data_IF_942058528516
#
_entry.id   IF_942058528516
#
_cell.length_a   1.000
_cell.length_b   1.000
_cell.length_c   1.000
_cell.angle_alpha   90.00
_cell.angle_beta   90.00
_cell.angle_gamma   90.00
#
_symmetry.space_group_name_H-M   'P 1'
#
loop_
_entity.id
_entity.type
_entity.pdbx_description
1 polymer ?
#
# COMPACT_ATOMS: atom_id res chain seq x y z
N UNK A 1 -3.69 14.32 -12.16
CA UNK A 1 -3.94 13.24 -11.22
C UNK A 1 -5.28 13.95 -10.48
N UNK A 2 -6.17 13.44 -10.01
CA UNK A 2 -6.80 14.03 -9.03
C UNK A 2 -6.21 14.42 -7.93
N UNK A 3 -6.60 15.88 -7.31
CA UNK A 3 -5.70 16.80 -6.57
C UNK A 3 -5.90 15.87 -5.30
N UNK A 4 -5.09 15.67 -4.53
CA UNK A 4 -5.48 14.73 -2.97
C UNK A 4 -5.47 15.97 -1.86
N UNK A 5 -5.94 15.67 -0.83
CA UNK A 5 -6.59 16.56 0.00
C UNK A 5 -6.89 15.92 1.36
N UNK A 6 -6.09 16.84 2.66
CA UNK A 6 -6.40 15.74 3.74
C UNK A 6 -7.23 17.38 4.67
N UNK A 7 -7.81 16.38 5.39
CA UNK A 7 -9.32 16.79 6.23
C UNK A 7 -8.98 17.19 7.49
N UNK A 8 -8.78 17.69 8.42
CA UNK A 8 -8.76 17.94 9.90
C UNK A 8 -9.91 17.78 10.49
N UNK A 9 -10.86 16.74 11.12
CA UNK A 9 -12.40 16.81 11.22
C UNK A 9 -11.84 16.51 12.91
N UNK A 10 -13.01 17.24 13.32
CA UNK A 10 -13.50 16.82 14.89
C UNK A 10 -13.84 16.10 14.81
N UNK A 11 -14.07 15.07 15.54
CA UNK A 11 -14.38 14.15 16.28
C UNK A 11 -15.61 13.96 16.27
N UNK A 12 -16.37 15.03 16.57
CA UNK A 12 -18.08 15.38 17.20
C UNK A 12 -18.71 15.51 15.53
N UNK A 13 -17.92 16.46 14.46
CA UNK A 13 -18.79 16.92 12.96
C UNK A 13 -18.27 14.74 12.44
N UNK A 14 -17.18 14.27 12.58
CA UNK A 14 -17.14 13.07 11.53
C UNK A 14 -17.93 12.43 10.98
N UNK A 15 -19.32 12.23 11.56
CA UNK A 15 -20.61 11.37 11.29
C UNK A 15 -21.21 12.41 9.66
N UNK A 16 -21.24 13.94 10.01
CA UNK A 16 -21.56 14.13 9.26
C UNK A 16 -20.89 14.91 7.96
N UNK A 17 -19.10 14.55 8.10
CA UNK A 17 -18.30 14.88 7.00
C UNK A 17 -18.29 13.44 6.18
N UNK A 18 -18.39 12.50 6.98
CA UNK A 18 -18.55 10.99 6.45
C UNK A 18 -20.22 11.28 5.65
N UNK A 19 -20.76 11.48 5.58
CA UNK A 19 -22.48 11.85 4.76
C UNK A 19 -21.86 12.57 3.61
N UNK A 20 -21.51 13.74 3.68
CA UNK A 20 -21.39 14.77 2.93
C UNK A 20 -20.25 13.93 1.99
N UNK A 21 -18.92 13.36 2.27
CA UNK A 21 -18.18 12.59 1.31
C UNK A 21 -18.87 12.07 0.51
N UNK A 22 -19.82 10.66 1.02
CA UNK A 22 -20.88 9.56 0.42
C UNK A 22 -21.60 10.08 -0.46
N UNK A 23 -21.93 11.23 -0.22
CA UNK A 23 -22.97 11.87 -1.18
C UNK A 23 -22.22 13.06 -2.29
N UNK A 24 -20.93 13.02 -2.36
CA UNK A 24 -20.83 13.75 -3.26
C UNK A 24 -20.80 15.51 -2.58
N UNK A 25 -20.71 15.45 -1.89
CA UNK A 25 -21.18 16.94 -1.46
C UNK A 25 -19.93 17.52 -1.73
N UNK A 26 -20.30 19.44 -1.78
CA UNK A 26 -19.24 20.17 -1.59
C UNK A 26 -18.45 20.38 -0.33
N UNK A 27 -16.84 19.55 0.33
CA UNK A 27 -16.44 19.63 1.26
C UNK A 27 -15.31 21.05 1.54
N UNK A 28 -15.61 22.09 0.61
CA UNK A 28 -15.27 22.86 1.51
C UNK A 28 -15.30 23.93 2.82
N UNK A 29 -16.05 23.60 3.51
CA UNK A 29 -16.58 23.87 4.57
C UNK A 29 -15.23 23.26 5.81
N UNK A 30 -15.43 21.86 5.63
CA UNK A 30 -13.79 21.36 6.17
C UNK A 30 -12.34 21.67 5.73
N UNK A 31 -12.26 23.11 5.14
CA UNK A 31 -11.08 23.25 4.61
C UNK A 31 -9.86 22.35 4.36
N UNK A 32 -10.21 21.99 3.09
CA UNK A 32 -8.90 20.65 2.70
C UNK A 32 -7.80 21.81 2.47
N UNK A 33 -6.71 20.81 2.92
CA UNK A 33 -5.75 20.88 2.42
C UNK A 33 -4.58 20.24 0.95
N UNK A 34 -4.29 20.91 0.42
CA UNK A 34 -3.04 20.08 -0.74
C UNK A 34 -2.30 19.05 -0.17
N UNK A 35 -2.52 18.08 -0.30
CA UNK A 35 -1.67 16.86 -0.12
C UNK A 35 -0.43 16.47 -1.34
N UNK A 36 0.48 16.51 -1.13
CA UNK A 36 1.66 16.20 -2.04
C UNK A 36 2.79 14.66 -2.05
N UNK A 37 2.68 14.62 -1.05
CA UNK A 37 3.36 13.20 -0.07
C UNK A 37 2.53 11.96 -0.74
N UNK A 38 2.94 10.77 -0.26
CA UNK A 38 1.81 9.93 -0.04
C UNK A 38 2.15 9.62 1.11
N UNK A 39 0.83 7.99 1.77
CA UNK A 39 1.12 7.90 2.69
C UNK A 39 1.29 6.28 3.17
N UNK A 40 1.95 6.38 3.77
CA UNK A 40 2.54 4.76 3.88
C UNK A 40 2.25 4.01 5.03
N UNK A 41 0.97 3.29 5.42
CA UNK A 41 0.55 2.81 6.41
C UNK A 41 1.55 1.15 6.93
N UNK A 42 1.83 1.26 7.77
CA UNK A 42 2.52 0.10 8.24
C UNK A 42 1.91 -0.73 9.69
N UNK A 43 1.47 -1.85 9.42
CA UNK A 43 0.63 -2.92 10.65
C UNK A 43 1.92 -2.91 11.64
N UNK A 44 1.12 -2.54 12.77
CA UNK A 44 1.82 -2.46 14.14
C UNK A 44 0.82 -3.24 15.09
N UNK A 45 -0.15 -3.99 14.92
CA UNK A 45 -1.07 -4.41 15.69
C UNK A 45 -0.68 -6.03 16.12
N UNK A 46 -0.74 -5.31 17.60
CA UNK A 46 0.26 -6.56 18.67
C UNK A 46 -1.49 -7.72 18.92
N UNK A 47 -2.33 -6.85 18.79
CA UNK A 47 -3.47 -7.58 19.50
C UNK A 47 -3.54 -9.27 18.84
N UNK A 48 -3.42 -9.44 17.78
CA UNK A 48 -3.88 -10.20 16.66
C UNK A 48 -2.64 -10.62 16.14
N UNK A 49 -1.80 -10.24 16.05
CA UNK A 49 -0.01 -11.67 15.81
C UNK A 49 1.03 -10.88 16.27
N UNK A 50 1.70 -11.19 17.40
CA UNK A 50 2.76 -10.65 18.10
C UNK A 50 3.58 -10.13 17.03
N UNK A 51 3.67 -10.63 15.61
CA UNK A 51 4.55 -11.01 14.10
C UNK A 51 4.60 -9.28 14.12
N UNK A 52 3.27 -8.65 13.97
CA UNK A 52 2.82 -7.58 13.60
C UNK A 52 3.64 -6.57 14.08
N UNK A 53 3.15 -6.80 16.07
CA UNK A 53 4.39 -5.84 16.86
C UNK A 53 5.35 -5.58 16.80
N UNK A 54 6.07 -7.12 16.95
CA UNK A 54 7.72 -7.50 16.70
C UNK A 54 8.42 -6.21 15.65
N UNK A 55 7.82 -7.13 14.25
CA UNK A 55 8.35 -6.68 13.16
C UNK A 55 8.08 -5.44 13.08
N UNK A 56 6.84 -5.06 12.67
CA UNK A 56 6.12 -3.86 12.08
C UNK A 56 5.98 -3.00 12.73
N UNK A 57 6.67 -2.86 14.17
CA UNK A 57 6.91 -1.64 15.12
C UNK A 57 8.22 -0.90 14.67
N UNK A 58 8.61 -2.11 14.31
CA UNK A 58 10.58 -1.69 14.27
C UNK A 58 10.75 -1.34 12.78
N UNK A 59 9.66 -2.04 11.38
CA UNK A 59 10.00 -1.23 10.37
C UNK A 59 9.41 0.01 10.13
N UNK A 60 7.97 0.36 10.89
CA UNK A 60 7.26 1.44 11.08
C UNK A 60 8.66 2.99 11.17
N UNK A 61 9.41 2.66 12.53
CA UNK A 61 10.36 3.47 13.20
C UNK A 61 11.89 3.99 11.83
N UNK A 62 11.84 2.68 11.02
CA UNK A 62 13.14 3.06 10.55
C UNK A 62 12.75 3.41 9.51
N UNK A 63 11.44 3.45 8.67
CA UNK A 63 10.86 4.13 7.43
C UNK A 63 10.63 5.25 7.81
N UNK A 64 10.46 5.37 9.19
CA UNK A 64 9.86 7.36 9.38
C UNK A 64 11.22 8.09 9.35
N UNK A 65 12.43 7.01 9.88
CA UNK A 65 13.60 7.91 10.28
C UNK A 65 14.06 8.08 8.78
N UNK A 66 14.19 7.09 7.73
CA UNK A 66 14.60 6.89 6.31
C UNK A 66 13.75 8.45 5.90
N UNK A 67 12.69 8.00 5.88
CA UNK A 67 12.20 9.58 4.72
C UNK A 67 12.42 10.38 5.58
N UNK A 68 12.86 11.08 7.09
CA UNK A 68 13.12 12.20 7.46
C UNK A 68 15.00 12.45 7.50
N UNK A 69 15.37 11.28 7.02
CA UNK A 69 16.93 11.10 6.79
C UNK A 69 16.50 11.97 5.38
N UNK A 70 16.40 10.95 4.71
CA UNK A 70 16.78 11.34 2.81
C UNK A 70 15.57 12.53 2.25
N UNK A 71 14.86 12.75 2.78
CA UNK A 71 13.95 13.92 2.37
C UNK A 71 12.64 13.60 1.38
N UNK A 72 12.34 12.15 1.62
CA UNK A 72 11.39 11.89 0.59
C UNK A 72 10.08 11.75 0.97
N UNK A 73 9.09 12.21 0.14
CA UNK A 73 7.63 12.65 0.16
C UNK A 73 7.02 11.58 0.48
N UNK A 74 6.88 10.82 1.54
CA UNK A 74 6.11 10.55 2.35
C UNK A 74 5.73 10.57 3.75
N UNK A 75 4.94 10.26 4.17
CA UNK A 75 4.19 10.35 5.95
C UNK A 75 3.70 8.88 6.08
N UNK A 76 4.47 8.65 7.04
CA UNK A 76 4.43 6.75 7.54
C UNK A 76 3.65 7.29 8.97
N UNK A 77 2.78 6.42 8.82
CA UNK A 77 1.78 5.83 10.25
C UNK A 77 1.46 4.35 9.95
N UNK A 78 1.44 3.92 12.09
CA UNK A 78 1.03 3.44 11.90
C UNK A 78 -0.40 2.50 11.70
N UNK A 79 -0.73 1.40 11.82
CA UNK A 79 -2.17 1.36 11.19
C UNK A 79 -2.32 -0.01 11.73
N UNK A 80 -3.89 -0.37 12.12
CA UNK A 80 -4.25 -1.42 12.97
C UNK A 80 -3.86 -2.71 11.63
N UNK A 81 -4.67 -3.71 11.25
CA UNK A 81 -4.47 -4.98 10.62
C UNK A 81 -4.41 -5.12 9.09
N UNK A 82 -3.85 -4.88 8.10
CA UNK A 82 -3.41 -4.62 7.00
C UNK A 82 -3.86 -5.97 6.48
N UNK A 83 -4.12 -7.19 7.42
CA UNK A 83 -4.15 -8.35 6.27
C UNK A 83 -3.03 -9.25 6.29
N UNK A 84 -2.50 -10.19 6.44
CA UNK A 84 -1.49 -11.31 5.66
C UNK A 84 -0.20 -10.89 6.98
N UNK A 85 -0.88 -11.22 8.19
CA UNK A 85 0.08 -10.84 9.51
C UNK A 85 1.54 -12.59 9.31
N UNK A 86 1.18 -13.20 8.75
CA UNK A 86 2.33 -14.34 8.30
C UNK A 86 3.75 -13.55 7.23
N UNK A 87 3.14 -12.34 6.80
CA UNK A 87 3.95 -11.47 6.06
C UNK A 87 4.43 -10.22 6.42
N UNK A 88 4.88 -10.51 7.90
CA UNK A 88 4.71 -9.27 8.80
C UNK A 88 6.07 -8.95 8.09
N UNK A 89 7.09 -8.20 8.39
CA UNK A 89 6.36 -6.32 8.28
C UNK A 89 5.71 -6.31 7.10
N UNK A 90 4.48 -5.44 7.09
CA UNK A 90 3.59 -5.32 5.77
C UNK A 90 3.62 -3.78 5.91
N UNK A 91 3.41 -3.32 4.88
CA UNK A 91 2.94 -1.71 4.98
C UNK A 91 1.64 -1.89 3.25
N UNK A 92 1.33 -0.55 3.36
CA UNK A 92 0.20 -0.37 2.29
C UNK A 92 1.20 1.17 2.31
N UNK A 93 0.84 1.31 0.35
CA UNK A 93 1.26 2.92 0.38
C UNK A 93 -0.02 3.32 -0.65
N UNK A 94 -0.45 4.61 -0.04
CA UNK A 94 -1.31 4.77 -0.84
C UNK A 94 -1.10 6.54 -1.49
N UNK A 95 -1.98 7.21 -2.43
CA UNK A 95 -3.23 6.45 -3.20
C UNK A 95 -2.73 5.58 -3.92
N UNK A 96 -1.74 4.90 -4.60
CA UNK A 96 -1.69 3.48 -5.27
C UNK A 96 -1.98 1.76 -5.01
N UNK A 97 -2.55 2.23 -3.57
CA UNK A 97 -2.91 0.49 -2.92
C UNK A 97 -1.76 -0.38 -3.27
N UNK A 98 -0.42 0.35 -2.95
CA UNK A 98 0.19 -1.18 -3.43
C UNK A 98 0.43 -1.54 -2.15
N UNK A 99 0.61 -3.25 -1.61
CA UNK A 99 0.97 -3.78 -0.93
C UNK A 99 2.22 -4.58 -0.81
N UNK A 100 3.18 -4.28 0.42
CA UNK A 100 4.15 -4.96 0.88
C UNK A 100 4.20 -5.68 1.77
N UNK A 101 4.93 -6.92 1.93
CA UNK A 101 5.13 -7.55 2.96
C UNK A 101 6.96 -8.56 2.57
N UNK A 102 6.65 -8.95 4.56
CA UNK A 102 7.96 -9.60 4.39
C UNK A 102 9.13 -8.25 4.37
N UNK A 103 9.39 -7.24 4.67
CA UNK A 103 9.99 -6.01 4.48
C UNK A 103 10.90 -6.43 5.77
N UNK A 104 12.44 -6.67 5.07
CA UNK A 104 13.53 -6.58 6.12
C UNK A 104 14.15 -5.10 6.52
N UNK A 105 15.13 -5.21 7.17
CA UNK A 105 16.07 -3.55 7.41
C UNK A 105 16.90 -3.00 6.02
N UNK A 106 17.13 -3.97 5.16
CA UNK A 106 17.81 -3.55 3.99
C UNK A 106 17.11 -3.00 2.77
N UNK A 107 15.54 -3.63 3.09
CA UNK A 107 14.60 -3.18 1.73
C UNK A 107 13.82 -2.15 2.40
N UNK A 108 14.29 -1.47 3.42
CA UNK A 108 13.46 0.08 3.66
C UNK A 108 13.64 0.99 2.73
N UNK A 109 15.24 1.19 2.61
CA UNK A 109 15.15 2.46 1.47
C UNK A 109 15.59 2.47 0.32
N UNK A 110 15.66 0.86 -0.46
CA UNK A 110 15.17 0.72 -1.62
C UNK A 110 13.40 0.82 -2.03
N UNK A 111 12.84 0.18 -0.97
CA UNK A 111 11.44 0.53 -1.42
C UNK A 111 10.86 1.77 -1.12
N UNK A 112 11.88 3.07 -0.21
CA UNK A 112 11.12 4.18 -0.33
C UNK A 112 11.26 5.27 -1.52
N UNK A 113 12.47 5.13 -2.17
CA UNK A 113 13.46 5.16 -3.26
C UNK A 113 12.59 5.02 -4.51
N UNK A 114 12.32 3.56 -4.44
CA UNK A 114 11.37 2.63 -5.58
C UNK A 114 9.99 3.34 -5.57
N UNK A 115 9.42 3.66 -4.39
CA UNK A 115 8.06 3.91 -4.45
C UNK A 115 7.77 5.77 -5.06
N UNK A 116 9.31 6.46 -4.22
CA UNK A 116 9.35 7.83 -4.73
C UNK A 116 9.50 7.91 -6.49
N UNK A 117 9.46 7.23 -7.22
CA UNK A 117 9.75 7.18 -8.38
C UNK A 117 9.14 6.77 -9.12
N UNK A 118 7.22 6.23 -8.60
CA UNK A 118 6.50 5.60 -8.40
C UNK A 118 6.61 4.51 -9.24
N UNK A 119 7.52 3.48 -8.55
CA UNK A 119 7.23 2.13 -9.33
C UNK A 119 7.31 1.27 -7.91
N UNK A 120 7.17 0.08 -8.30
CA UNK A 120 7.03 -0.90 -7.27
C UNK A 120 8.19 -1.44 -6.80
N UNK A 121 8.76 -1.37 -5.13
CA UNK A 121 9.85 -2.10 -4.73
C UNK A 121 9.22 -3.84 -5.28
N UNK A 122 9.54 -4.64 -5.98
CA UNK A 122 9.26 -6.01 -6.18
C UNK A 122 9.83 -7.09 -5.26
N UNK A 123 10.70 -6.92 -4.67
CA UNK A 123 11.36 -8.25 -3.51
C UNK A 123 10.59 -8.23 -2.62
N UNK A 124 9.49 -6.52 -2.00
CA UNK A 124 9.03 -7.25 -1.12
C UNK A 124 7.09 -7.01 -1.52
N UNK A 125 7.27 -6.63 -3.10
CA UNK A 125 5.74 -6.27 -3.55
C UNK A 125 4.99 -7.81 -3.30
N UNK A 126 3.61 -7.29 -2.93
CA UNK A 126 2.41 -8.39 -2.76
C UNK A 126 1.66 -8.25 -3.64
N UNK A 127 1.30 -7.12 -4.68
CA UNK A 127 0.82 -6.75 -5.34
C UNK A 127 -0.38 -4.99 -5.19
N UNK A 128 -1.54 -4.99 -6.10
CA UNK A 128 -2.38 -4.32 -5.50
C UNK A 128 -3.23 -4.27 -4.86
N UNK A 129 -3.44 -3.64 -3.85
CA UNK A 129 -5.10 -4.01 -2.53
C UNK A 129 -6.07 -4.22 -3.43
N UNK A 130 -6.32 -3.87 -4.45
CA UNK A 130 -7.59 -3.34 -5.27
C UNK A 130 -8.44 -4.84 -5.90
N UNK A 131 -7.04 -5.87 -5.97
CA UNK A 131 -6.68 -7.05 -6.74
C UNK A 131 -7.49 -8.41 -5.78
N UNK A 132 -7.96 -9.37 -6.20
CA UNK A 132 -8.13 -10.54 -5.32
C UNK A 132 -6.92 -11.46 -5.62
N UNK A 133 -6.32 -12.24 -4.42
CA UNK A 133 -5.18 -12.67 -4.38
C UNK A 133 -4.40 -13.24 -5.13
N UNK A 134 -5.46 -13.99 -6.31
CA UNK A 134 -4.98 -14.73 -7.41
C UNK A 134 -4.20 -13.86 -8.75
N UNK A 135 -5.25 -12.64 -8.38
CA UNK A 135 -4.87 -11.53 -9.63
C UNK A 135 -3.29 -10.75 -8.66
N UNK A 136 -3.39 -10.52 -7.47
CA UNK A 136 -1.93 -10.23 -7.24
C UNK A 136 -0.73 -11.14 -7.32
N UNK A 137 -1.10 -12.08 -7.58
CA UNK A 137 0.44 -13.20 -8.06
C UNK A 137 0.69 -13.17 -9.13
N UNK A 138 -0.70 -12.92 -10.09
CA UNK A 138 -0.65 -12.66 -11.97
C UNK A 138 0.26 -11.65 -11.94
N UNK A 139 -0.58 -10.42 -11.22
CA UNK A 139 0.52 -8.81 -11.47
C UNK A 139 2.12 -9.47 -10.82
N UNK A 140 2.34 -9.83 -9.99
CA UNK A 140 3.39 -9.58 -9.28
C UNK A 140 4.40 -10.47 -10.18
N UNK A 141 3.78 -11.88 -10.69
CA UNK A 141 4.50 -12.62 -11.91
C UNK A 141 4.65 -12.05 -13.03
N UNK A 142 4.00 -11.13 -13.65
CA UNK A 142 4.58 -10.58 -14.87
C UNK A 142 5.38 -9.70 -14.82
N UNK A 143 5.31 -8.50 -13.52
CA UNK A 143 6.37 -7.36 -13.16
C UNK A 143 7.88 -8.38 -13.03
N UNK A 144 7.64 -8.95 -12.02
CA UNK A 144 9.08 -9.68 -12.05
C UNK A 144 9.86 -10.70 -13.44
N UNK A 145 8.53 -10.74 -14.66
CA UNK A 145 9.25 -11.52 -15.66
C UNK A 145 9.58 -10.22 -16.23
N UNK A 146 8.61 -9.30 -16.33
CA UNK A 146 9.24 -8.04 -17.12
C UNK A 146 10.67 -7.52 -16.88
N UNK A 147 11.10 -7.68 -15.59
CA UNK A 147 11.99 -6.89 -14.74
C UNK A 147 12.98 -7.76 -15.14
N UNK A 148 13.20 -9.31 -15.24
CA UNK A 148 13.46 -9.98 -15.31
C UNK A 148 14.42 -9.87 -17.03
N UNK A 149 13.46 -8.99 -18.00
CA UNK A 149 14.05 -9.14 -19.16
C UNK A 149 14.63 -7.38 -19.70
N UNK A 150 14.45 -6.57 -18.53
CA UNK A 150 14.89 -5.74 -18.48
C UNK A 150 13.74 -4.29 -19.15
N UNK A 151 12.97 -5.00 -19.14
CA UNK A 151 11.86 -4.21 -19.35
C UNK A 151 11.40 -3.36 -18.28
N UNK A 152 10.68 -2.22 -18.18
CA UNK A 152 9.96 -1.65 -17.31
C UNK A 152 8.76 -1.24 -17.77
N UNK A 153 7.57 -1.57 -17.44
CA UNK A 153 6.24 -1.11 -17.76
C UNK A 153 4.85 -1.80 -16.66
N UNK A 154 4.02 -0.72 -16.72
CA UNK A 154 3.06 -1.32 -15.77
C UNK A 154 1.87 -2.01 -16.58
N UNK A 155 1.80 -3.07 -15.33
CA UNK A 155 0.44 -4.32 -15.62
C UNK A 155 -0.78 -4.01 -15.00
N UNK A 156 -2.05 -4.04 -16.20
CA UNK A 156 -3.04 -4.00 -15.90
C UNK A 156 -3.60 -5.50 -15.70
N UNK A 157 -3.99 -5.99 -14.72
CA UNK A 157 -4.63 -7.46 -14.73
C UNK A 157 -6.12 -7.15 -14.75
N UNK A 158 -6.41 -7.45 -16.71
CA UNK A 158 -8.45 -7.71 -16.93
C UNK A 158 -8.74 -8.77 -16.32
N UNK A 159 -9.96 -8.51 -16.23
CA UNK A 159 -11.03 -9.89 -16.76
C UNK A 159 -11.00 -10.50 -17.69
N UNK A 160 -10.31 -11.96 -17.92
CA UNK A 160 -11.12 -12.65 -19.03
C UNK A 160 -12.68 -13.07 -18.88
N UNK A 161 -13.81 -12.43 -19.59
CA UNK A 161 -15.01 -12.57 -19.61
C UNK A 161 -15.56 -13.93 -20.03
N UNK A 162 -14.70 -14.81 -20.06
CA UNK A 162 -14.51 -16.63 -19.58
C UNK A 162 -13.92 -17.04 -18.67
N UNK A 163 -14.42 -16.79 -17.45
CA UNK A 163 -13.89 -18.35 -16.45
C UNK A 163 -14.65 -19.13 -17.08
N UNK A 164 -14.53 -19.84 -17.96
CA UNK A 164 -14.67 -21.36 -17.98
C UNK A 164 -13.94 -22.00 -17.35
N UNK A 165 -14.48 -23.13 -16.58
CA UNK A 165 -14.12 -23.95 -15.37
C UNK A 165 -13.34 -24.97 -16.33
N UNK A 166 -11.74 -23.97 -16.16
CA UNK A 166 -10.60 -25.16 -16.28
C UNK A 166 -10.33 -25.57 -14.76
N UNK A 167 -9.75 -26.79 -15.04
CA UNK A 167 -9.42 -27.70 -14.22
C UNK A 167 -8.09 -27.32 -13.56
N UNK A 168 -8.24 -26.79 -11.91
CA UNK A 168 -7.29 -26.76 -11.16
C UNK A 168 -6.21 -27.65 -11.59
N UNK A 169 -4.92 -26.48 -12.19
CA UNK A 169 -3.97 -27.88 -12.20
C UNK A 169 -2.99 -27.42 -10.88
N UNK A 170 -2.78 -28.61 -10.52
CA UNK A 170 -1.94 -29.18 -8.97
C UNK A 170 -0.64 -28.77 -9.70
N UNK A 171 0.44 -27.73 -9.08
CA UNK A 171 1.83 -27.49 -8.80
C UNK A 171 2.26 -28.56 -7.99
N UNK A 172 3.16 -29.90 -8.14
CA UNK A 172 3.23 -30.75 -7.19
C UNK A 172 5.12 -29.99 -6.82
#
# INVERSE_FOLDING_TARGET
MPERQAFDVPREALVDFIAALRRGDDLTAWRPEPVDHSLMLCCTHGKKDKCCAKFGFATYKAMAEAVRHHDLPFDVWESTHLGGCRLAASALVLPQLRKYGRIGDDDILPLLESEARGRPYLPCYRGDSRLTPRRQCAQVAALEWLAAQGLEADVEVVDDAEETDAPTTRWR
#
